data_IF_246428139720
#
_entry.id   IF_246428139720
#
_cell.length_a   1.000
_cell.length_b   1.000
_cell.length_c   1.000
_cell.angle_alpha   90.00
_cell.angle_beta   90.00
_cell.angle_gamma   90.00
#
_symmetry.space_group_name_H-M   'P 1'
#
loop_
_entity.id
_entity.type
_entity.pdbx_description
1 polymer ?
#
# COMPACT_ATOMS: atom_id res chain seq x y z
N UNK A 1 11.26 -19.81 3.25
CA UNK A 1 9.73 -19.90 2.75
C UNK A 1 9.19 -18.90 1.87
N UNK A 2 8.65 -18.52 0.72
CA UNK A 2 7.75 -17.98 0.17
C UNK A 2 6.86 -17.04 0.52
N UNK A 3 7.18 -15.87 0.63
CA UNK A 3 6.16 -15.32 1.29
C UNK A 3 5.17 -14.54 0.00
N UNK A 4 3.73 -14.57 0.12
CA UNK A 4 3.28 -13.95 -1.12
C UNK A 4 2.29 -12.66 -0.75
N UNK A 5 2.17 -11.76 -1.83
CA UNK A 5 1.39 -10.85 -1.19
C UNK A 5 0.22 -11.07 -2.55
N UNK A 6 -0.70 -10.49 -2.39
CA UNK A 6 -1.91 -10.56 -3.09
C UNK A 6 -2.52 -8.39 -3.45
N UNK A 7 -3.37 -8.11 -4.31
CA UNK A 7 -3.50 -6.97 -4.60
C UNK A 7 -5.34 -7.48 -4.39
N UNK A 8 -5.52 -6.29 -3.36
CA UNK A 8 -7.18 -6.16 -3.77
C UNK A 8 -7.94 -5.20 -2.60
N UNK A 9 -8.58 -4.19 -2.91
CA UNK A 9 -9.32 -3.80 -1.96
C UNK A 9 -10.58 -4.16 -1.87
N UNK A 10 -10.98 -4.95 -1.86
CA UNK A 10 -11.95 -6.08 -1.71
C UNK A 10 -11.95 -6.80 -0.37
N UNK A 11 -13.08 -6.46 0.76
CA UNK A 11 -12.89 -7.15 2.01
C UNK A 11 -13.02 -8.71 1.33
N UNK A 12 -14.01 -9.29 1.06
CA UNK A 12 -14.30 -10.72 0.88
C UNK A 12 -12.96 -11.46 -0.06
N UNK A 13 -12.89 -10.64 -0.44
CA UNK A 13 -11.69 -11.38 -1.86
C UNK A 13 -9.98 -11.41 -0.73
N UNK A 14 -9.85 -9.72 0.07
CA UNK A 14 -8.81 -10.19 0.78
C UNK A 14 -8.97 -11.33 2.20
N UNK A 15 -10.23 -11.39 2.78
CA UNK A 15 -10.67 -12.54 3.91
C UNK A 15 -10.03 -14.15 2.96
N UNK A 16 -10.49 -14.06 1.80
CA UNK A 16 -10.69 -15.80 0.90
C UNK A 16 -8.81 -15.73 1.08
N UNK A 17 -8.16 -14.60 0.12
CA UNK A 17 -6.90 -14.83 0.30
C UNK A 17 -5.81 -14.86 1.73
N UNK A 18 -6.83 -14.07 2.49
CA UNK A 18 -5.93 -14.46 4.09
C UNK A 18 -6.23 -16.01 4.92
N UNK A 19 -7.16 -16.44 4.46
CA UNK A 19 -7.54 -17.56 5.19
C UNK A 19 -6.55 -18.62 4.11
N UNK A 20 -6.55 -18.47 2.89
CA UNK A 20 -5.70 -19.19 1.97
C UNK A 20 -4.08 -19.22 2.25
N UNK A 21 -3.56 -18.10 3.55
CA UNK A 21 -2.08 -17.91 3.90
C UNK A 21 -1.16 -16.83 3.34
N UNK A 22 -1.99 -16.11 2.46
CA UNK A 22 -1.62 -15.17 2.08
C UNK A 22 -1.11 -14.05 3.25
N UNK A 23 0.63 -14.04 2.90
CA UNK A 23 1.25 -12.98 3.92
C UNK A 23 0.41 -12.04 4.10
N UNK A 24 0.57 -10.94 3.26
CA UNK A 24 0.59 -9.76 2.66
C UNK A 24 -1.05 -9.45 2.11
N UNK A 25 -1.69 -8.37 2.29
CA UNK A 25 -2.57 -8.07 0.92
C UNK A 25 -2.12 -6.39 0.72
N UNK A 26 -2.17 -6.32 -0.17
CA UNK A 26 -1.62 -4.85 -0.91
C UNK A 26 -2.72 -4.16 -1.62
N UNK A 27 -2.64 -2.98 -1.15
CA UNK A 27 -4.10 -1.74 -1.02
C UNK A 27 -2.81 -1.07 -1.78
N UNK A 28 -3.49 -0.61 -3.38
CA UNK A 28 -2.53 0.03 -3.89
C UNK A 28 -2.81 1.55 -4.51
N UNK A 29 -2.62 2.18 -3.35
CA UNK A 29 -3.28 3.90 -3.88
C UNK A 29 -2.61 4.79 -4.91
N UNK A 30 -1.39 3.83 -5.62
CA UNK A 30 -0.31 4.81 -6.49
C UNK A 30 -1.36 5.50 -7.66
N UNK A 31 -1.39 6.59 -7.96
CA UNK A 31 -2.45 7.48 -9.04
C UNK A 31 -1.08 8.41 -9.97
N UNK A 32 -0.12 9.06 -9.24
CA UNK A 32 0.94 9.35 -10.10
C UNK A 32 1.65 8.97 -10.49
N UNK A 33 2.41 9.42 -11.87
CA UNK A 33 2.94 8.59 -12.70
C UNK A 33 2.72 7.36 -13.44
N UNK A 34 1.42 6.66 -12.50
CA UNK A 34 1.06 5.65 -12.81
C UNK A 34 0.55 5.29 -14.29
N UNK A 35 -0.29 6.35 -14.67
CA UNK A 35 -1.23 6.45 -15.75
C UNK A 35 0.11 6.64 -16.75
N UNK A 36 1.17 7.68 -16.37
CA UNK A 36 2.29 8.01 -17.73
C UNK A 36 3.05 6.58 -17.93
N UNK A 37 3.72 5.47 -17.23
CA UNK A 37 3.85 4.34 -17.31
C UNK A 37 3.13 3.39 -18.23
N UNK A 38 1.88 3.31 -17.67
CA UNK A 38 1.11 2.38 -18.20
C UNK A 38 0.10 2.55 -19.14
N UNK A 39 -0.33 4.40 -19.15
CA UNK A 39 -1.07 4.97 -20.59
C UNK A 39 -0.68 4.23 -21.92
N UNK A 40 -2.08 3.76 -22.66
CA UNK A 40 -2.13 3.00 -23.52
C UNK A 40 -1.67 1.53 -23.89
N UNK A 41 -1.34 0.92 -22.22
CA UNK A 41 -1.14 -0.36 -22.27
C UNK A 41 -2.53 -0.98 -22.19
N UNK A 42 -2.89 -2.03 -22.79
CA UNK A 42 -3.79 -2.83 -21.98
C UNK A 42 -2.82 -3.72 -20.19
N UNK A 43 -3.49 -2.98 -19.62
CA UNK A 43 -3.06 -3.60 -18.44
C UNK A 43 -3.94 -3.20 -16.99
N UNK A 44 -4.46 -4.18 -16.15
CA UNK A 44 -5.16 -3.42 -15.20
C UNK A 44 -4.34 -2.84 -13.88
N UNK A 45 -5.11 -1.28 -14.04
CA UNK A 45 -4.64 -0.46 -13.01
C UNK A 45 -5.35 -0.45 -11.48
N UNK A 46 -4.78 -0.49 -10.65
CA UNK A 46 -5.83 -0.24 -9.13
C UNK A 46 -6.15 1.02 -9.00
N UNK A 47 -7.28 1.57 -8.35
CA UNK A 47 -7.65 2.92 -7.77
C UNK A 47 -8.24 2.72 -6.51
N UNK A 48 -7.29 2.19 -5.25
CA UNK A 48 -7.63 2.05 -3.93
C UNK A 48 -7.51 3.70 -3.12
N UNK A 49 -8.24 3.88 -2.67
CA UNK A 49 -8.29 4.70 -1.65
C UNK A 49 -7.85 4.20 -0.08
N UNK A 50 -6.86 5.17 0.93
CA UNK A 50 -7.38 4.98 2.20
C UNK A 50 -8.81 4.13 3.49
N UNK A 51 -9.51 4.58 3.11
CA UNK A 51 -10.71 3.67 3.41
C UNK A 51 -10.49 2.37 2.91
N UNK A 52 -10.07 1.60 2.42
CA UNK A 52 -10.20 0.33 2.19
C UNK A 52 -8.79 0.03 2.80
N UNK A 53 -8.08 0.51 3.33
CA UNK A 53 -7.22 -0.47 4.07
C UNK A 53 -7.90 -0.48 5.08
N UNK A 54 -8.82 0.66 5.99
CA UNK A 54 -9.19 0.10 7.24
C UNK A 54 -10.86 -0.92 6.74
N UNK A 55 -11.42 -1.04 5.57
CA UNK A 55 -12.41 -2.09 5.44
C UNK A 55 -11.38 -3.52 5.41
N UNK A 56 -10.88 -3.60 4.77
CA UNK A 56 -9.75 -4.63 4.90
C UNK A 56 -9.25 -5.20 6.01
N UNK A 57 -8.54 -4.32 6.46
CA UNK A 57 -8.17 -4.48 8.37
C UNK A 57 -9.66 -4.91 8.79
N UNK A 58 -11.24 -4.72 8.76
CA UNK A 58 -11.60 -5.03 9.19
C UNK A 58 -12.38 -6.63 9.41
N UNK A 59 -12.28 -6.81 7.88
CA UNK A 59 -12.34 -8.36 7.45
C UNK A 59 -11.44 -9.48 7.81
N UNK A 60 -9.72 -9.13 7.83
CA UNK A 60 -9.22 -9.82 8.21
C UNK A 60 -8.18 -10.05 9.32
N UNK A 61 -8.50 -8.61 10.60
CA UNK A 61 -7.94 -8.80 11.73
C UNK A 61 -6.70 -8.65 11.34
N UNK A 62 -5.61 -9.83 12.06
CA UNK A 62 -4.21 -9.86 12.04
C UNK A 62 -3.97 -11.19 11.58
N UNK A 63 -4.96 -11.36 10.06
CA UNK A 63 -4.19 -12.88 9.78
C UNK A 63 -2.86 -12.55 8.72
N UNK A 64 -2.80 -11.58 8.16
CA UNK A 64 -1.86 -11.15 7.16
C UNK A 64 -1.69 -9.16 7.46
N UNK A 65 -0.45 -8.85 6.79
CA UNK A 65 -0.04 -7.76 7.10
C UNK A 65 -1.18 -7.04 5.94
N UNK A 66 -1.60 -5.58 6.14
CA UNK A 66 -1.38 -4.76 4.86
C UNK A 66 -0.42 -3.36 4.58
N UNK A 67 -0.12 -4.04 3.36
CA UNK A 67 0.83 -2.66 2.89
C UNK A 67 -0.10 -2.24 1.93
N UNK A 68 0.11 -0.64 2.31
CA UNK A 68 -0.54 0.51 1.02
C UNK A 68 0.82 1.43 0.40
N UNK A 69 0.74 0.82 -0.94
CA UNK A 69 1.49 1.58 -2.04
C UNK A 69 0.50 2.61 -1.74
N UNK A 70 1.97 4.22 -1.37
CA UNK A 70 1.80 5.15 -1.99
C UNK A 70 1.79 5.88 -3.31
N UNK A 71 1.61 6.87 -3.79
CA UNK A 71 2.68 7.95 -4.72
C UNK A 71 3.57 8.05 -4.26
N UNK A 72 4.33 8.06 -5.69
CA UNK A 72 6.16 8.81 -5.50
C UNK A 72 6.20 10.08 -4.16
N UNK A 73 7.37 10.47 -3.94
CA UNK A 73 7.73 11.19 -3.50
C UNK A 73 6.79 13.05 -3.94
N UNK A 74 5.50 13.32 -3.46
CA UNK A 74 5.49 14.60 -4.02
C UNK A 74 4.99 15.37 -2.48
N UNK A 75 4.58 16.58 -2.48
CA UNK A 75 3.97 17.93 -1.60
C UNK A 75 2.66 17.04 -0.47
N UNK A 76 2.44 16.09 -1.08
CA UNK A 76 0.82 15.28 0.25
C UNK A 76 1.81 13.92 0.41
N UNK A 77 2.96 13.69 0.41
CA UNK A 77 3.57 12.57 1.10
C UNK A 77 2.91 12.04 2.32
N UNK A 78 3.55 13.56 2.72
CA UNK A 78 3.07 12.92 4.62
C UNK A 78 1.41 13.11 5.10
N UNK A 79 0.63 13.56 3.90
CA UNK A 79 -1.09 13.01 4.38
C UNK A 79 -0.75 11.83 4.00
N UNK A 80 -0.66 11.16 3.30
CA UNK A 80 -0.72 10.47 2.30
C UNK A 80 -0.26 8.80 3.05
N UNK A 81 0.83 9.47 3.16
CA UNK A 81 1.69 8.13 4.82
C UNK A 81 0.38 8.05 6.06
N UNK A 82 0.33 9.13 6.32
CA UNK A 82 -0.74 9.19 8.03
C UNK A 82 -1.83 8.71 7.31
N UNK A 83 -2.70 8.86 6.77
CA UNK A 83 -3.84 8.51 5.87
C UNK A 83 -3.92 7.07 6.17
N UNK A 84 -2.75 6.18 5.47
CA UNK A 84 -2.90 4.83 5.53
C UNK A 84 -2.59 4.28 6.60
N UNK A 85 -1.53 4.69 7.33
CA UNK A 85 -1.13 4.40 8.86
C UNK A 85 -2.57 4.23 9.77
N UNK A 86 -2.99 5.74 9.60
CA UNK A 86 -4.24 5.80 10.51
C UNK A 86 -5.26 4.95 10.44
N UNK A 87 -5.46 4.25 8.54
CA UNK A 87 -6.57 3.35 8.38
C UNK A 87 -6.25 1.90 8.66
N UNK A 88 -4.60 2.04 9.08
CA UNK A 88 -4.10 0.81 9.80
C UNK A 88 -3.35 -0.37 8.63
N UNK A 89 -2.39 0.33 7.90
CA UNK A 89 -1.62 -0.10 7.22
C UNK A 89 -0.23 -0.61 8.23
N UNK A 90 0.21 -1.91 7.81
CA UNK A 90 1.29 -1.93 8.57
C UNK A 90 2.93 -2.15 7.81
N UNK A 91 2.35 -1.77 6.68
CA UNK A 91 3.88 -1.34 5.93
C UNK A 91 3.48 -0.36 4.82
N UNK A 92 4.32 0.67 4.58
CA UNK A 92 4.16 1.84 3.55
C UNK A 92 5.16 1.55 2.51
N UNK A 93 4.72 1.54 0.96
CA UNK A 93 5.84 1.07 0.02
C UNK A 93 5.58 2.40 -0.97
N UNK A 94 6.89 3.06 -0.56
CA UNK A 94 7.19 4.14 -1.61
C UNK A 94 7.35 4.39 -3.41
N UNK A 95 7.21 3.92 -4.53
CA UNK A 95 7.20 3.66 -5.85
C UNK A 95 7.74 4.73 -6.03
N UNK A 96 8.93 3.96 -7.68
CA UNK A 96 9.78 5.33 -7.87
C UNK A 96 10.60 6.33 -7.08
N UNK A 97 10.94 5.13 -6.24
CA UNK A 97 12.28 6.68 -5.48
C UNK A 97 13.25 6.46 -6.27
N UNK A 98 14.11 7.68 -6.17
CA UNK A 98 15.58 7.97 -7.26
C UNK A 98 16.63 8.22 -6.61
N UNK A 99 16.38 9.16 -5.30
CA UNK A 99 17.45 8.77 -4.62
C UNK A 99 17.42 8.39 -2.95
N UNK A 100 18.85 8.62 -2.07
CA UNK A 100 18.80 8.49 -0.80
C UNK A 100 17.78 9.28 -0.56
N UNK A 101 17.44 10.71 -0.66
CA UNK A 101 16.91 11.60 0.13
C UNK A 101 15.51 11.47 -0.02
N UNK A 102 14.85 10.48 -1.12
CA UNK A 102 13.35 10.26 -0.60
C UNK A 102 13.32 9.59 0.00
N UNK A 103 14.25 8.35 0.52
CA UNK A 103 14.07 7.33 1.23
C UNK A 103 13.71 7.76 2.58
N UNK A 104 15.07 9.10 2.82
CA UNK A 104 15.44 9.57 4.36
C UNK A 104 13.95 10.43 4.75
N UNK A 105 13.17 10.72 4.00
CA UNK A 105 12.22 11.40 3.85
C UNK A 105 10.72 10.61 4.38
N UNK A 106 10.96 9.48 3.28
CA UNK A 106 9.64 8.51 3.84
C UNK A 106 10.43 8.03 5.20
N UNK A 107 11.28 7.37 5.75
CA UNK A 107 11.74 6.86 6.53
C UNK A 107 11.16 8.06 8.04
N UNK A 108 11.50 9.06 7.76
CA UNK A 108 11.15 10.24 8.49
C UNK A 108 9.45 10.29 8.33
N UNK A 109 8.69 10.55 7.51
CA UNK A 109 7.46 10.66 7.34
C UNK A 109 6.66 9.40 8.30
N UNK A 110 6.76 8.30 7.97
CA UNK A 110 6.58 7.19 8.45
C UNK A 110 6.89 6.95 10.28
N UNK A 111 8.23 7.48 10.79
CA UNK A 111 8.49 8.04 12.07
C UNK A 111 8.42 6.39 13.18
N UNK A 112 8.94 5.66 12.62
CA UNK A 112 8.42 4.64 13.06
C UNK A 112 6.94 3.65 13.38
N UNK A 113 6.11 4.14 12.65
CA UNK A 113 4.71 3.86 13.12
C UNK A 113 4.15 2.29 12.20
N UNK A 114 5.24 2.17 11.22
CA UNK A 114 5.14 1.36 10.21
C UNK A 114 6.21 0.62 9.50
N UNK A 115 6.25 -0.76 9.08
CA UNK A 115 7.29 -0.79 8.50
C UNK A 115 7.49 -0.16 7.04
N UNK A 116 8.81 -0.17 6.53
CA UNK A 116 9.08 0.89 5.06
C UNK A 116 8.96 -0.23 4.30
N UNK A 117 9.70 -0.23 3.00
CA UNK A 117 9.45 -0.75 1.48
C UNK A 117 9.63 -0.21 0.44
#
# INVERSE_FOLDING_TARGET
>A
MLKLMYITNDPAVAKIAADAGVDRIFIDMEVLGKAERQGGMDTVQSHHVPEDIAKVRAAIGDQAEIMARVNPMNPNSQTEIDDAIANGADVVMLPMWRTADDLRQLVRMVNGRAKVM
#
